data_IF_229190557248
#
_entry.id   IF_229190557248
#
_cell.length_a   1.000
_cell.length_b   1.000
_cell.length_c   1.000
_cell.angle_alpha   90.00
_cell.angle_beta   90.00
_cell.angle_gamma   90.00
#
_symmetry.space_group_name_H-M   'P 1'
#
loop_
_entity.id
_entity.type
_entity.pdbx_description
1 polymer ?
#
# COMPACT_ATOMS: atom_id res chain seq x y z
N UNK A 1 -13.05 -5.05 -1.08
CA UNK A 1 -12.02 -4.17 -0.37
C UNK A 1 -10.22 -4.37 -0.89
N UNK A 2 -9.31 -3.76 -1.06
CA UNK A 2 -8.46 -4.05 -1.16
C UNK A 2 -6.85 -2.90 -1.14
N UNK A 3 -6.25 -3.66 -0.34
CA UNK A 3 -4.87 -2.48 0.23
C UNK A 3 -3.73 -2.76 -0.79
N UNK A 4 -3.89 -0.92 -1.40
CA UNK A 4 -2.50 -0.51 -1.72
C UNK A 4 -1.70 -0.73 -1.05
N UNK A 5 0.02 -1.31 -1.76
CA UNK A 5 1.12 -1.43 -1.53
C UNK A 5 1.56 0.45 -1.43
N UNK A 6 2.38 0.74 -0.75
CA UNK A 6 2.95 2.06 -1.22
C UNK A 6 3.61 2.55 -2.33
N UNK A 7 3.93 1.41 -3.30
CA UNK A 7 3.93 1.68 -5.10
C UNK A 7 2.84 1.22 -5.70
N UNK A 8 2.14 0.53 -5.45
CA UNK A 8 0.36 0.63 -6.01
C UNK A 8 0.26 1.75 -5.84
N UNK A 9 0.22 2.51 -4.64
CA UNK A 9 -0.56 3.84 -4.90
C UNK A 9 -0.05 4.85 -5.30
N UNK A 10 1.29 4.81 -5.51
CA UNK A 10 1.64 6.06 -5.79
C UNK A 10 1.80 5.50 -7.38
N UNK A 11 1.77 4.89 -8.40
CA UNK A 11 1.21 4.33 -9.95
C UNK A 11 -0.44 4.73 -9.85
N UNK A 12 -0.75 4.08 -9.26
CA UNK A 12 -2.50 4.77 -9.22
C UNK A 12 -2.58 6.26 -9.09
N UNK A 13 -2.06 7.05 -8.59
CA UNK A 13 -1.94 8.49 -8.93
C UNK A 13 -1.16 9.24 -10.08
N UNK A 14 0.07 8.73 -9.80
CA UNK A 14 1.10 9.56 -10.84
C UNK A 14 1.07 8.36 -12.39
N UNK A 15 0.88 6.99 -12.49
CA UNK A 15 1.54 6.54 -13.49
C UNK A 15 0.60 5.20 -13.92
N UNK A 16 -0.80 5.06 -14.24
CA UNK A 16 -1.70 3.95 -13.75
C UNK A 16 -1.57 2.79 -14.54
N UNK A 17 -0.95 3.20 -15.63
CA UNK A 17 -0.27 1.87 -16.59
C UNK A 17 0.72 0.99 -16.71
N UNK A 18 1.48 1.62 -15.34
CA UNK A 18 2.33 0.45 -14.27
C UNK A 18 1.40 -0.57 -13.76
N UNK A 19 0.59 -0.60 -13.67
CA UNK A 19 -0.47 -1.23 -13.01
C UNK A 19 -0.93 -1.96 -13.98
N UNK A 20 -0.95 -3.51 -14.18
CA UNK A 20 -2.01 -4.37 -15.27
C UNK A 20 -2.87 -4.46 -14.93
N UNK A 21 -3.16 -4.53 -16.23
CA UNK A 21 -4.72 -4.26 -17.05
C UNK A 21 -6.09 -4.94 -16.11
N UNK A 22 -5.83 -6.03 -15.86
CA UNK A 22 -6.78 -6.45 -15.16
C UNK A 22 -7.11 -6.64 -13.40
N UNK A 23 -5.72 -5.95 -12.82
CA UNK A 23 -5.85 -5.05 -11.30
C UNK A 23 -5.89 -3.79 -12.02
N UNK A 24 -6.21 -2.78 -12.57
CA UNK A 24 -6.62 -1.64 -13.08
C UNK A 24 -8.03 -1.73 -12.75
N UNK A 25 -8.69 -2.68 -13.43
CA UNK A 25 -10.31 -2.40 -13.43
C UNK A 25 -10.72 -3.75 -11.94
N UNK A 26 -10.08 -4.02 -11.39
CA UNK A 26 -10.28 -4.62 -9.57
C UNK A 26 -10.34 -3.08 -8.98
N UNK A 27 -9.21 -3.09 -8.77
CA UNK A 27 -9.32 -1.18 -8.07
C UNK A 27 -10.27 -0.26 -8.85
N UNK A 28 -10.22 -0.07 -9.55
CA UNK A 28 -11.74 0.75 -10.05
C UNK A 28 -12.79 0.39 -9.58
N UNK A 29 -13.06 -0.96 -9.87
CA UNK A 29 -14.31 -1.45 -8.74
C UNK A 29 -14.41 -1.24 -7.54
N UNK A 30 -12.96 -1.43 -6.51
CA UNK A 30 -13.18 -1.12 -5.36
C UNK A 30 -13.30 0.80 -5.21
N UNK A 31 -12.73 0.94 -5.82
CA UNK A 31 -12.52 2.82 -6.07
C UNK A 31 -14.44 3.43 -6.08
N UNK A 32 -15.39 2.23 -7.18
CA UNK A 32 -16.62 2.78 -6.80
C UNK A 32 -17.32 2.49 -5.70
N UNK A 33 -16.52 1.13 -4.75
CA UNK A 33 -17.47 0.67 -4.12
C UNK A 33 -16.51 1.40 -2.17
N UNK A 34 -15.83 2.58 -2.92
CA UNK A 34 -15.57 3.04 -1.22
C UNK A 34 -14.14 2.16 -0.92
N UNK A 35 -13.56 1.06 -1.43
CA UNK A 35 -13.06 -0.21 -0.56
C UNK A 35 -11.13 0.35 -1.30
N UNK A 36 -10.60 1.23 -1.61
CA UNK A 36 -9.20 1.32 -1.68
C UNK A 36 -9.09 1.31 -0.15
N UNK A 37 -7.65 0.67 0.61
CA UNK A 37 -7.33 1.39 1.41
C UNK A 37 -6.06 1.22 1.20
N UNK A 38 -5.35 2.97 2.23
CA UNK A 38 -3.92 3.06 2.18
C UNK A 38 -3.69 3.36 3.40
N UNK A 39 -2.09 2.80 3.50
CA UNK A 39 -1.57 2.57 4.83
C UNK A 39 -1.22 4.34 5.28
N UNK A 40 -1.57 4.87 6.64
CA UNK A 40 -0.26 5.90 7.03
C UNK A 40 1.34 5.37 6.21
N UNK A 41 1.59 4.22 6.63
CA UNK A 41 3.11 3.86 6.59
C UNK A 41 2.86 4.84 5.31
N UNK A 42 2.63 3.77 4.16
CA UNK A 42 2.61 4.64 2.49
C UNK A 42 3.15 6.02 2.51
N UNK A 43 2.30 6.96 3.29
CA UNK A 43 2.85 8.15 3.12
C UNK A 43 4.49 8.45 3.87
N UNK A 44 4.35 8.07 5.06
CA UNK A 44 5.68 8.16 5.73
C UNK A 44 7.00 7.74 4.70
N UNK A 45 6.70 6.08 4.01
CA UNK A 45 8.01 5.62 3.01
C UNK A 45 7.78 7.13 2.11
N UNK A 46 7.35 7.14 1.40
CA UNK A 46 6.77 8.05 0.51
C UNK A 46 7.82 9.64 0.41
N UNK A 47 7.23 9.94 1.72
CA UNK A 47 8.08 11.46 2.53
C UNK A 47 9.77 10.91 2.62
N UNK A 48 9.72 9.84 3.36
CA UNK A 48 11.35 9.79 3.53
C UNK A 48 12.18 9.67 2.30
N UNK A 49 11.56 8.63 0.98
CA UNK A 49 12.20 8.52 -0.46
C UNK A 49 12.41 9.61 -0.91
N UNK A 50 11.35 10.87 -1.02
CA UNK A 50 11.48 12.36 -1.48
C UNK A 50 12.62 12.87 -0.32
N UNK A 51 13.12 12.88 0.81
CA UNK A 51 13.47 13.68 1.52
C UNK A 51 14.92 12.86 1.19
N UNK A 52 15.28 11.54 1.12
CA UNK A 52 16.34 11.44 0.68
C UNK A 52 17.08 11.02 -0.56
N UNK A 53 16.02 11.78 -1.93
CA UNK A 53 16.54 11.79 -2.91
C UNK A 53 16.06 11.04 -3.70
N UNK A 54 15.46 9.78 -3.08
CA UNK A 54 15.39 8.32 -4.22
C UNK A 54 13.49 8.63 -4.73
N UNK A 55 13.14 9.30 -4.86
CA UNK A 55 11.98 9.69 -5.41
C UNK A 55 11.43 11.23 -5.43
N UNK A 56 11.05 11.29 -6.49
CA UNK A 56 10.81 12.57 -7.20
C UNK A 56 9.22 12.44 -7.54
N UNK A 57 8.39 13.43 -6.95
CA UNK A 57 7.19 13.95 -7.43
C UNK A 57 6.96 15.15 -8.30
N UNK A 58 5.78 15.49 -9.04
CA UNK A 58 5.86 16.43 -9.74
C UNK A 58 5.35 17.97 -9.18
N UNK A 59 5.20 17.60 -7.73
CA UNK A 59 4.83 18.71 -6.37
C UNK A 59 5.59 18.56 -5.28
N UNK A 60 5.63 19.50 -4.04
CA UNK A 60 6.05 19.01 -3.10
C UNK A 60 5.49 17.99 -2.28
N UNK A 61 5.90 17.19 -1.86
CA UNK A 61 5.54 16.11 -1.03
C UNK A 61 4.16 16.30 0.21
N UNK A 62 4.04 17.50 0.78
CA UNK A 62 2.66 18.06 1.30
C UNK A 62 1.43 17.61 0.63
N UNK A 63 1.84 18.82 -0.73
CA UNK A 63 0.92 18.70 -1.50
C UNK A 63 0.06 17.77 -2.57
N UNK A 64 1.21 16.62 -2.46
CA UNK A 64 1.16 15.41 -3.27
C UNK A 64 0.50 14.47 -2.55
N UNK A 65 0.63 14.38 -1.14
CA UNK A 65 0.12 13.40 -0.27
C UNK A 65 -1.64 13.80 0.24
N UNK A 66 -1.71 14.92 0.42
CA UNK A 66 -3.21 15.66 0.48
C UNK A 66 -4.18 15.64 -0.81
N UNK A 67 -3.56 15.73 -2.02
CA UNK A 67 -4.32 15.20 -3.46
C UNK A 67 -4.36 13.74 -2.65
N UNK A 68 -3.03 13.06 -2.96
CA UNK A 68 -3.59 11.32 -3.29
C UNK A 68 -4.17 10.88 -2.22
N UNK A 69 -4.37 11.26 -1.21
CA UNK A 69 -5.01 10.40 0.10
C UNK A 69 -7.16 11.22 -0.17
N UNK A 70 -6.83 11.99 -0.97
CA UNK A 70 -8.16 12.86 -1.24
C UNK A 70 -8.62 11.46 -2.65
N UNK A 71 -8.06 11.14 -2.98
CA UNK A 71 -8.86 10.34 -4.58
C UNK A 71 -9.67 9.55 -3.69
N UNK A 72 -10.66 9.38 -5.21
CA UNK A 72 -11.78 8.60 -5.18
C UNK A 72 -11.62 7.35 -4.24
N UNK A 73 -12.42 7.01 -3.60
CA UNK A 73 -12.60 5.42 -3.19
C UNK A 73 -11.56 5.09 -2.21
N UNK A 74 -10.97 6.12 -1.90
CA UNK A 74 -9.41 5.63 -0.91
C UNK A 74 -9.74 6.04 0.79
N UNK A 75 -9.56 4.91 1.55
CA UNK A 75 -9.67 5.35 3.23
C UNK A 75 -8.43 4.87 3.33
N UNK A 76 -7.40 6.28 4.06
CA UNK A 76 -6.47 5.99 4.94
C UNK A 76 -6.27 5.31 6.22
N UNK A 77 -5.67 4.27 6.65
CA UNK A 77 -5.47 3.38 7.80
C UNK A 77 -4.56 3.96 8.41
N UNK A 78 -4.45 4.36 9.80
CA UNK A 78 -3.49 4.69 10.72
C UNK A 78 -2.71 3.54 11.20
N UNK A 79 -2.00 3.32 11.43
CA UNK A 79 -1.03 2.57 12.10
C UNK A 79 -1.40 2.72 13.77
N UNK A 80 -2.04 1.58 13.86
CA UNK A 80 -2.54 1.46 15.65
C UNK A 80 -1.59 0.05 15.94
N UNK A 81 -1.85 0.12 17.40
CA UNK A 81 -1.17 -0.60 18.44
C UNK A 81 -0.86 -2.65 17.78
N UNK A 82 -2.35 -2.53 17.13
CA UNK A 82 -2.45 -3.99 16.79
C UNK A 82 -1.77 -4.03 15.38
N UNK A 83 -1.61 -3.56 14.92
CA UNK A 83 -1.16 -3.58 13.64
C UNK A 83 0.76 -3.27 13.73
N UNK A 84 0.99 -2.48 14.67
CA UNK A 84 2.35 -2.42 15.14
C UNK A 84 2.94 -4.09 15.87
N UNK A 85 1.85 -4.15 16.78
CA UNK A 85 2.24 -5.46 17.32
C UNK A 85 2.02 -6.90 16.75
N UNK A 86 1.16 -7.17 15.38
CA UNK A 86 0.85 -8.20 14.62
C UNK A 86 1.87 -8.20 13.56
N UNK A 87 2.94 -6.94 13.52
CA UNK A 87 4.31 -7.04 12.09
C UNK A 87 5.30 -7.71 13.13
N UNK A 88 5.24 -7.84 14.63
CA UNK A 88 6.09 -8.61 14.83
C UNK A 88 5.70 -9.91 15.00
N UNK A 89 4.62 -10.76 15.18
CA UNK A 89 4.07 -11.90 15.26
C UNK A 89 4.01 -12.32 13.88
N UNK A 90 4.42 -11.47 12.86
CA UNK A 90 4.17 -12.74 11.54
C UNK A 90 4.85 -13.75 11.17
N UNK A 91 3.57 -15.04 10.73
CA UNK A 91 4.10 -16.36 11.00
C UNK A 91 5.20 -17.00 10.21
N UNK A 92 5.64 -18.13 10.28
CA UNK A 92 7.35 -17.85 9.37
C UNK A 92 8.10 -17.07 8.82
N UNK A 93 9.09 -17.11 8.25
CA UNK A 93 10.00 -16.11 8.01
C UNK A 93 9.43 -15.37 6.98
N UNK A 94 9.29 -13.75 7.60
CA UNK A 94 9.55 -12.88 6.74
C UNK A 94 10.57 -11.63 7.31
N UNK A 95 10.83 -10.82 5.55
CA UNK A 95 12.16 -9.79 5.70
C UNK A 95 12.05 -8.60 6.64
N UNK A 96 12.89 -8.12 7.30
CA UNK A 96 12.97 -7.31 8.29
C UNK A 96 12.79 -5.92 8.42
N UNK A 97 12.18 -5.35 6.60
CA UNK A 97 11.58 -4.10 6.51
C UNK A 97 10.59 -3.71 7.41
N UNK A 98 10.63 -2.77 7.93
CA UNK A 98 9.47 -2.48 8.76
C UNK A 98 8.00 -2.26 8.09
N UNK A 99 8.69 -1.09 7.22
CA UNK A 99 7.08 -0.65 5.88
C UNK A 99 6.18 -2.16 5.88
N UNK A 100 7.15 -2.84 4.91
CA UNK A 100 6.21 -4.12 4.43
C UNK A 100 5.75 -5.28 5.44
N UNK A 101 6.20 -5.34 6.43
CA UNK A 101 5.73 -5.87 7.81
C UNK A 101 4.69 -5.18 8.16
N UNK A 102 4.82 -3.47 8.60
CA UNK A 102 3.19 -3.57 9.03
C UNK A 102 2.03 -3.46 7.71
N UNK A 103 2.70 -3.29 6.42
CA UNK A 103 1.46 -3.48 5.42
C UNK A 103 1.48 -5.18 5.27
N UNK A 104 1.50 -6.15 5.37
CA UNK A 104 1.26 -7.34 5.61
C UNK A 104 0.62 -7.62 7.06
N UNK A 105 1.13 -7.14 8.09
CA UNK A 105 0.01 -7.25 9.08
C UNK A 105 -0.93 -6.56 8.61
N UNK A 106 -1.60 -5.07 8.61
CA UNK A 106 -2.82 -4.97 8.27
C UNK A 106 -3.43 -5.50 7.40
N UNK A 107 -2.99 -6.09 6.50
CA UNK A 107 -3.68 -6.85 4.95
C UNK A 107 -4.29 -8.21 5.67
N UNK A 108 -3.21 -8.75 6.71
CA UNK A 108 -3.74 -10.14 7.44
C UNK A 108 -4.98 -9.55 8.70
N UNK A 109 -4.97 -8.70 9.57
CA UNK A 109 -6.32 -8.27 10.23
C UNK A 109 -7.06 -7.64 9.56
N UNK A 110 -7.19 -7.40 8.90
CA UNK A 110 -8.33 -7.00 8.09
C UNK A 110 -9.06 -7.61 6.94
N UNK A 111 -8.19 -8.90 6.72
CA UNK A 111 -8.68 -10.11 6.28
C UNK A 111 -9.08 -9.43 4.32
N UNK A 112 -7.85 -8.33 4.25
CA UNK A 112 -7.79 -7.47 2.61
C UNK A 112 -6.89 -8.11 2.06
N UNK A 113 -6.82 -8.64 0.56
CA UNK A 113 -5.48 -8.65 -0.53
C UNK A 113 -5.02 -7.47 -0.21
N UNK A 114 -3.45 -7.71 -0.85
CA UNK A 114 -2.90 -6.60 -1.05
C UNK A 114 -2.43 -6.71 -2.49
N UNK A 115 -2.30 -5.74 -3.11
CA UNK A 115 -1.86 -5.23 -4.44
C UNK A 115 -0.64 -4.97 -4.27
N UNK A 116 0.84 -5.52 -4.40
CA UNK A 116 1.93 -5.42 -4.48
C UNK A 116 2.78 -6.17 -5.89
N UNK A 117 3.65 -5.36 -6.16
CA UNK A 117 4.67 -6.06 -6.98
C UNK A 117 5.79 -6.23 -7.10
N UNK A 118 5.83 -6.20 -5.24
CA UNK A 118 7.53 -6.61 -4.50
C UNK A 118 7.30 -8.49 -4.41
N UNK A 119 8.43 -9.03 -4.88
CA UNK A 119 8.49 -10.35 -4.89
C UNK A 119 8.52 -10.77 -3.77
N UNK A 120 9.14 -9.89 -2.54
CA UNK A 120 9.35 -10.54 -1.39
C UNK A 120 7.77 -10.74 -0.48
N UNK A 121 6.96 -9.44 -0.80
CA UNK A 121 5.48 -10.08 -0.37
C UNK A 121 4.67 -10.86 -1.23
N UNK A 122 4.99 -10.99 -2.20
CA UNK A 122 4.53 -12.13 -3.18
C UNK A 122 4.52 -13.50 -2.64
N UNK A 123 5.58 -13.82 -2.50
CA UNK A 123 6.49 -15.00 -1.96
C UNK A 123 6.25 -15.29 -0.15
N UNK A 124 5.67 -14.73 0.35
CA UNK A 124 5.11 -15.30 1.55
C UNK A 124 3.92 -15.63 1.61
N UNK A 125 3.87 -16.68 2.07
CA UNK A 125 2.34 -17.82 1.97
C UNK A 125 1.70 -17.16 2.71
N UNK A 126 1.82 -16.70 3.96
CA UNK A 126 0.78 -15.98 4.80
C UNK A 126 -0.14 -14.40 4.81
N UNK A 127 0.03 -14.53 3.39
CA UNK A 127 -0.43 -13.11 3.10
C UNK A 127 -1.19 -13.38 1.57
N UNK A 128 -2.55 -12.56 1.38
CA UNK A 128 -3.36 -12.90 0.14
C UNK A 128 -2.49 -11.42 -0.26
N UNK A 129 -1.83 -11.99 -1.41
CA UNK A 129 -1.13 -10.82 -2.28
C UNK A 129 -1.62 -10.88 -3.88
N UNK A 130 -2.06 -9.92 -4.48
CA UNK A 130 -1.93 -9.54 -6.22
C UNK A 130 -1.48 -8.68 -6.92
N UNK A 131 -0.86 -8.90 -8.06
CA UNK A 131 -0.69 -7.80 -9.08
C UNK A 131 -1.31 -8.55 -10.48
N UNK A 132 -2.04 -8.85 -10.91
CA UNK A 132 -2.44 -9.19 -11.99
C UNK A 132 -4.21 -9.02 -12.19
#
# INVERSE_FOLDING_TARGET
MILLDTHAWLWWVQDPDRIPAPLRRRIQEEEEAGGILVSVVSVWEIALKCSIGKLELPMDVKSWVAAAQSYPGIRMVPLSSEVALESTLLPGTFHQDPADRFLVALSRLRDVPIATADRKIRAYPFVASVWD
#
